data_IF_320148919604
#
_entry.id   IF_320148919604
#
_cell.length_a   1.000
_cell.length_b   1.000
_cell.length_c   1.000
_cell.angle_alpha   90.00
_cell.angle_beta   90.00
_cell.angle_gamma   90.00
#
_symmetry.space_group_name_H-M   'P 1'
#
loop_
_entity.id
_entity.type
_entity.pdbx_description
1 polymer ?
#
# COMPACT_ATOMS: atom_id res chain seq x y z
N UNK A 1 -55.61 -18.31 9.59
CA UNK A 1 -54.65 -18.89 9.53
C UNK A 1 -53.78 -18.31 10.40
N UNK A 2 -52.63 -18.86 11.08
CA UNK A 2 -51.54 -18.41 11.76
C UNK A 2 -50.51 -18.10 11.02
N UNK A 3 -49.94 -17.26 10.81
CA UNK A 3 -48.58 -17.40 9.91
C UNK A 3 -47.34 -17.77 11.28
N UNK A 4 -46.83 -18.52 10.84
CA UNK A 4 -45.55 -18.72 12.27
C UNK A 4 -44.35 -17.61 11.58
N UNK A 5 -44.23 -16.46 12.11
CA UNK A 5 -42.76 -16.36 11.88
C UNK A 5 -41.96 -16.91 12.55
N UNK A 6 -40.84 -17.48 11.54
CA UNK A 6 -40.11 -18.61 11.45
C UNK A 6 -38.98 -17.41 12.36
N UNK A 7 -38.54 -17.56 13.25
CA UNK A 7 -37.36 -16.69 14.02
C UNK A 7 -36.27 -17.13 13.17
N UNK A 8 -35.02 -16.18 12.44
CA UNK A 8 -34.16 -16.38 12.08
C UNK A 8 -32.99 -17.15 12.91
N UNK A 9 -32.21 -18.17 12.31
CA UNK A 9 -31.21 -19.09 13.21
C UNK A 9 -30.48 -17.94 13.21
N UNK A 10 -30.16 -18.24 14.85
CA UNK A 10 -28.79 -17.51 15.35
C UNK A 10 -27.38 -17.87 14.47
N UNK A 11 -26.95 -17.58 13.38
CA UNK A 11 -26.00 -17.57 13.09
C UNK A 11 -24.93 -17.35 14.16
N UNK A 12 -23.68 -18.15 14.19
CA UNK A 12 -22.80 -18.64 15.38
C UNK A 12 -21.40 -17.66 14.53
N UNK A 13 -21.59 -16.63 15.61
CA UNK A 13 -20.13 -15.57 14.88
C UNK A 13 -18.63 -16.14 15.52
N UNK A 14 -18.58 -16.95 14.40
CA UNK A 14 -16.98 -17.39 14.70
C UNK A 14 -15.89 -16.24 14.70
N UNK A 15 -15.45 -16.09 15.55
CA UNK A 15 -14.19 -15.00 15.56
C UNK A 15 -13.09 -15.24 14.75
N UNK A 16 -13.03 -15.18 13.36
CA UNK A 16 -11.82 -15.53 13.02
C UNK A 16 -10.46 -14.77 13.54
N UNK A 17 -10.28 -13.68 13.89
CA UNK A 17 -9.23 -13.20 14.65
C UNK A 17 -8.37 -13.76 15.50
N UNK A 18 -9.27 -14.50 16.00
CA UNK A 18 -8.63 -15.44 17.44
C UNK A 18 -8.10 -16.73 16.42
N UNK A 19 -8.61 -17.11 15.45
CA UNK A 19 -7.67 -18.40 14.69
C UNK A 19 -6.88 -18.12 14.41
N UNK A 20 -6.37 -17.04 13.40
CA UNK A 20 -5.05 -16.15 13.12
C UNK A 20 -3.86 -15.47 13.87
N UNK A 21 -4.53 -15.05 15.12
CA UNK A 21 -3.67 -14.72 16.36
C UNK A 21 -2.83 -15.99 16.76
N UNK A 22 -3.71 -17.65 17.45
CA UNK A 22 -3.46 -18.52 17.31
C UNK A 22 -2.73 -19.48 16.36
N UNK A 23 -2.64 -19.45 15.29
CA UNK A 23 -1.72 -19.49 14.25
C UNK A 23 -0.57 -19.11 14.27
N UNK A 24 -0.41 -17.72 14.24
CA UNK A 24 0.43 -16.98 13.97
C UNK A 24 1.52 -16.89 15.04
N UNK A 25 1.29 -17.07 16.71
CA UNK A 25 1.37 -17.84 17.81
C UNK A 25 2.50 -18.85 17.73
N UNK A 26 1.53 -19.74 17.37
CA UNK A 26 2.06 -21.09 16.72
C UNK A 26 3.52 -21.83 16.44
N UNK A 27 2.79 -20.73 14.69
CA UNK A 27 4.02 -20.56 13.66
C UNK A 27 4.91 -20.01 14.52
N UNK A 28 5.47 -18.89 15.22
CA UNK A 28 6.48 -17.61 15.65
C UNK A 28 7.18 -19.15 15.96
N UNK A 29 6.31 -19.35 17.08
CA UNK A 29 6.94 -19.96 18.10
C UNK A 29 7.96 -21.79 17.53
N UNK A 30 7.27 -21.97 16.17
CA UNK A 30 7.85 -23.04 15.66
C UNK A 30 9.33 -22.67 14.68
N UNK A 31 9.06 -21.33 14.16
CA UNK A 31 9.80 -20.69 13.40
C UNK A 31 11.20 -20.73 14.34
N UNK A 32 11.01 -20.19 15.68
CA UNK A 32 12.01 -20.20 16.40
C UNK A 32 12.67 -21.27 16.86
N UNK A 33 11.93 -22.17 16.99
CA UNK A 33 12.61 -23.47 17.43
C UNK A 33 13.27 -24.20 16.28
N UNK A 34 12.44 -23.69 15.48
CA UNK A 34 13.13 -25.16 13.83
C UNK A 34 14.18 -24.18 13.22
N UNK A 35 13.97 -22.77 12.81
CA UNK A 35 14.57 -22.43 11.99
C UNK A 35 16.21 -20.99 13.21
N UNK A 36 15.40 -20.28 14.08
CA UNK A 36 15.89 -19.19 14.61
C UNK A 36 16.95 -19.63 15.80
N UNK A 37 17.06 -20.27 16.35
CA UNK A 37 17.57 -21.04 17.33
C UNK A 37 18.99 -21.84 17.16
N UNK A 38 18.20 -23.00 16.25
CA UNK A 38 19.49 -23.58 15.79
C UNK A 38 20.97 -22.84 15.15
N UNK A 39 20.44 -21.52 14.38
CA UNK A 39 21.37 -21.01 13.89
C UNK A 39 21.77 -19.58 14.80
N UNK A 40 21.67 -19.76 15.94
CA UNK A 40 22.04 -19.05 17.56
C UNK A 40 21.46 -17.81 17.26
N UNK A 41 20.20 -17.68 16.39
CA UNK A 41 19.43 -16.50 17.01
C UNK A 41 17.74 -16.72 17.36
N UNK A 42 17.18 -15.74 18.31
CA UNK A 42 16.18 -15.79 18.82
C UNK A 42 15.22 -14.72 19.18
N UNK A 43 14.01 -15.20 18.31
CA UNK A 43 12.77 -14.49 18.24
C UNK A 43 12.55 -13.33 19.73
N UNK A 44 12.16 -12.75 19.37
CA UNK A 44 11.76 -11.11 20.31
C UNK A 44 10.42 -11.92 20.92
N UNK A 45 10.17 -11.81 22.61
CA UNK A 45 9.34 -12.81 22.92
C UNK A 45 7.85 -11.26 22.78
N UNK A 46 8.15 -10.16 23.04
CA UNK A 46 7.42 -8.78 22.67
C UNK A 46 7.27 -8.61 21.34
N UNK A 47 6.32 -9.84 19.97
CA UNK A 47 5.95 -9.34 19.34
C UNK A 47 4.31 -9.17 19.27
N UNK A 48 3.81 -8.50 18.61
CA UNK A 48 2.39 -8.38 17.89
C UNK A 48 1.77 -8.74 16.40
N UNK A 49 1.36 -9.39 15.80
CA UNK A 49 1.39 -9.84 14.35
C UNK A 49 0.16 -9.61 13.89
N UNK A 50 -0.23 -8.59 13.02
CA UNK A 50 -1.61 -8.11 12.77
C UNK A 50 -1.55 -8.62 11.03
N UNK A 51 -2.44 -8.55 10.84
CA UNK A 51 -3.09 -9.18 9.37
C UNK A 51 -3.90 -7.69 8.33
N UNK A 52 -4.40 -7.19 7.60
CA UNK A 52 -4.83 -6.40 7.29
C UNK A 52 -4.54 -6.06 5.66
N UNK A 53 -5.26 -5.72 4.42
CA UNK A 53 -4.73 -4.94 3.35
C UNK A 53 -3.72 -4.23 3.25
N UNK A 54 -3.15 -4.18 2.95
CA UNK A 54 -2.09 -3.20 3.15
C UNK A 54 -2.48 -2.16 1.75
N UNK A 55 -2.65 -1.09 1.64
CA UNK A 55 -2.59 -0.15 0.35
C UNK A 55 -1.28 0.20 -0.33
N UNK A 56 -1.64 0.36 -1.20
CA UNK A 56 -0.32 0.47 -2.26
C UNK A 56 -0.31 1.96 -2.03
N UNK A 57 1.41 2.18 -1.84
CA UNK A 57 1.43 3.73 -2.18
C UNK A 57 1.38 4.12 -3.90
N UNK A 58 0.56 5.04 -3.80
CA UNK A 58 0.51 5.83 -4.95
C UNK A 58 1.78 5.93 -5.96
N UNK A 59 3.14 6.11 -5.32
CA UNK A 59 4.72 6.15 -6.35
C UNK A 59 5.36 4.92 -6.57
N UNK A 60 5.02 3.48 -5.92
CA UNK A 60 5.57 2.07 -6.29
C UNK A 60 4.70 1.88 -7.11
N UNK A 61 5.53 1.57 -8.25
CA UNK A 61 5.03 1.30 -9.76
C UNK A 61 4.83 -0.95 -9.41
N UNK A 62 4.26 -1.26 -9.54
CA UNK A 62 4.38 -2.76 -9.42
C UNK A 62 4.49 -3.62 -8.25
N UNK A 63 4.93 -2.96 -7.25
CA UNK A 63 5.73 -4.11 -5.70
C UNK A 63 4.44 -3.69 -4.90
N UNK A 64 3.41 -4.64 -4.57
CA UNK A 64 3.15 -4.58 -3.13
C UNK A 64 3.87 -5.06 -2.03
N UNK A 65 3.21 -4.51 -1.18
CA UNK A 65 4.11 -4.62 0.26
C UNK A 65 3.49 -5.85 0.17
N UNK A 66 4.57 -6.96 0.77
CA UNK A 66 3.62 -8.25 1.47
C UNK A 66 4.10 -8.28 2.98
N UNK A 67 4.77 -7.70 3.65
CA UNK A 67 4.70 -7.32 5.16
C UNK A 67 5.60 -5.92 5.60
N UNK A 68 5.41 -5.45 6.67
CA UNK A 68 6.27 -4.85 6.91
C UNK A 68 6.30 -4.80 9.12
N UNK A 69 7.68 -4.12 9.74
CA UNK A 69 8.37 -4.34 10.73
C UNK A 69 8.60 -3.29 11.24
N UNK A 70 7.41 -2.85 12.17
CA UNK A 70 7.72 -1.69 12.77
C UNK A 70 8.80 -1.83 14.32
N UNK A 71 9.82 -1.46 14.61
CA UNK A 71 10.96 -1.71 15.38
C UNK A 71 10.46 -0.85 16.80
N UNK A 72 10.77 -2.17 17.73
CA UNK A 72 10.22 -2.17 19.11
C UNK A 72 10.46 -0.60 19.92
N UNK A 73 11.21 0.45 18.88
CA UNK A 73 11.63 1.55 19.72
C UNK A 73 10.74 2.34 19.22
N UNK A 74 9.80 2.16 18.22
CA UNK A 74 8.55 2.85 17.74
C UNK A 74 7.34 2.69 18.96
N UNK A 75 7.31 1.22 18.92
CA UNK A 75 5.91 1.10 19.99
C UNK A 75 6.20 0.19 21.21
N UNK A 76 7.03 1.32 21.90
CA UNK A 76 6.85 1.09 23.19
C UNK A 76 7.68 -0.25 23.90
N UNK A 77 8.46 -0.49 23.08
CA UNK A 77 9.18 -1.82 23.31
C UNK A 77 8.57 -3.44 23.10
N UNK A 78 7.75 -2.81 21.78
CA UNK A 78 6.86 -4.00 20.91
C UNK A 78 7.51 -4.04 19.68
N UNK A 79 7.52 -5.37 19.16
CA UNK A 79 8.05 -5.25 17.81
C UNK A 79 6.40 -5.45 16.93
N UNK A 80 5.99 -4.66 15.84
CA UNK A 80 4.49 -4.58 15.00
C UNK A 80 4.70 -5.20 13.89
N UNK A 81 4.40 -6.67 13.54
CA UNK A 81 4.05 -6.90 12.36
C UNK A 81 3.20 -7.15 11.60
N UNK A 82 3.24 -6.18 10.60
CA UNK A 82 1.78 -6.55 9.87
C UNK A 82 1.89 -7.06 8.22
N UNK A 83 1.32 -8.08 8.21
CA UNK A 83 1.24 -8.97 7.03
C UNK A 83 0.10 -8.86 5.78
N UNK A 84 0.06 -8.59 4.70
CA UNK A 84 -0.98 -8.27 3.27
C UNK A 84 -1.70 -9.48 3.33
N UNK A 85 -2.85 -9.28 2.99
CA UNK A 85 -3.31 -10.17 2.99
C UNK A 85 -4.74 -9.78 1.64
N UNK A 86 -4.16 -9.17 0.71
CA UNK A 86 -4.98 -8.53 0.26
C UNK A 86 -5.14 -9.43 -1.44
N UNK A 87 -4.58 -10.30 -1.53
CA UNK A 87 -4.38 -11.24 -2.36
C UNK A 87 -4.45 -12.84 -2.54
N UNK A 88 -4.69 -13.72 -3.19
CA UNK A 88 -4.55 -15.13 -2.99
C UNK A 88 -3.34 -15.82 -3.05
N UNK A 89 -2.36 -14.97 -3.53
CA UNK A 89 -0.95 -15.36 -3.17
C UNK A 89 -0.33 -15.26 -2.20
N UNK A 90 -0.95 -14.12 -1.22
CA UNK A 90 -0.82 -13.79 -0.29
C UNK A 90 -0.95 -14.44 1.00
N UNK A 91 -2.43 -14.80 0.61
CA UNK A 91 -2.89 -16.41 2.02
C UNK A 91 -2.37 -17.99 1.89
N UNK A 92 -1.63 -18.09 0.27
CA UNK A 92 -0.73 -19.05 0.39
C UNK A 92 -0.02 -19.19 1.92
N UNK A 93 0.05 -20.38 2.08
CA UNK A 93 0.61 -20.60 3.43
C UNK A 93 2.01 -20.51 3.60
N UNK A 94 3.00 -20.71 2.72
CA UNK A 94 3.73 -20.85 2.18
C UNK A 94 4.73 -19.52 2.39
N UNK A 95 3.98 -18.67 1.33
CA UNK A 95 3.90 -17.50 0.77
C UNK A 95 3.99 -16.52 2.43
N UNK A 96 2.82 -17.09 3.25
CA UNK A 96 2.51 -16.02 4.32
C UNK A 96 3.75 -16.25 5.50
N UNK A 97 4.24 -17.71 5.50
CA UNK A 97 5.46 -17.93 6.56
C UNK A 97 6.98 -17.33 6.08
N UNK A 98 6.73 -16.96 4.45
CA UNK A 98 8.10 -16.85 4.19
C UNK A 98 7.93 -15.38 4.59
N UNK A 99 6.75 -14.48 4.51
CA UNK A 99 6.45 -13.37 4.77
C UNK A 99 6.96 -12.75 6.43
N UNK A 100 6.17 -13.59 7.05
CA UNK A 100 6.74 -13.64 8.75
C UNK A 100 8.14 -13.83 8.89
N UNK A 101 8.74 -14.97 8.23
CA UNK A 101 10.08 -15.13 8.33
C UNK A 101 11.10 -13.64 8.14
N UNK A 102 10.84 -13.44 6.84
CA UNK A 102 11.68 -11.81 6.87
C UNK A 102 11.30 -10.70 7.95
N UNK A 103 9.68 -10.40 8.41
CA UNK A 103 9.43 -9.61 9.14
C UNK A 103 9.86 -10.28 10.78
N UNK A 104 10.02 -11.05 10.77
CA UNK A 104 11.38 -11.86 12.20
C UNK A 104 12.29 -11.13 12.49
N UNK A 105 13.11 -11.62 10.67
CA UNK A 105 14.49 -10.82 10.74
C UNK A 105 14.27 -9.63 11.17
N UNK A 106 13.85 -8.98 10.66
CA UNK A 106 13.44 -7.39 11.27
C UNK A 106 13.47 -6.74 12.38
N UNK A 107 12.51 -8.18 13.30
CA UNK A 107 12.21 -8.19 14.43
C UNK A 107 13.77 -8.51 15.58
N UNK A 108 14.41 -9.33 14.96
CA UNK A 108 15.56 -9.85 15.74
C UNK A 108 16.59 -8.99 15.76
N UNK A 109 17.09 -8.05 14.44
CA UNK A 109 17.52 -7.38 13.91
C UNK A 109 17.24 -6.02 14.32
N UNK A 110 16.38 -5.95 15.03
CA UNK A 110 15.55 -4.53 15.04
C UNK A 110 15.60 -3.35 14.26
N UNK A 111 15.44 -3.63 13.03
CA UNK A 111 15.01 -2.84 11.86
C UNK A 111 16.64 -2.05 11.52
N UNK A 112 17.43 -2.35 12.30
CA UNK A 112 19.05 -1.37 12.62
C UNK A 112 19.53 -1.64 11.69
N UNK A 113 20.05 -2.35 10.50
CA UNK A 113 20.82 -3.49 8.98
C UNK A 113 20.06 -2.94 7.73
N UNK A 114 18.39 -2.81 7.57
CA UNK A 114 17.52 -3.00 7.06
C UNK A 114 17.48 -3.80 5.92
N UNK A 115 17.76 -3.48 4.65
CA UNK A 115 17.87 -4.53 3.29
C UNK A 115 19.26 -3.99 2.92
N UNK A 116 20.24 -3.94 4.25
CA UNK A 116 21.74 -3.86 3.13
C UNK A 116 22.72 -4.81 3.40
N UNK A 117 22.92 -4.76 1.66
CA UNK A 117 23.78 -6.46 1.69
C UNK A 117 25.34 -6.32 2.43
N UNK A 118 25.14 -7.68 2.45
CA UNK A 118 26.45 -8.11 3.67
C UNK A 118 25.71 -7.71 5.18
N UNK A 119 24.84 -6.91 5.41
CA UNK A 119 24.17 -6.47 7.23
C UNK A 119 23.33 -7.62 7.65
N UNK A 120 23.16 -7.46 9.12
CA UNK A 120 22.42 -8.32 9.74
C UNK A 120 21.21 -9.48 9.20
N UNK A 121 20.29 -8.49 8.47
CA UNK A 121 19.49 -9.06 8.19
C UNK A 121 19.65 -10.06 6.44
N UNK A 122 20.63 -9.34 5.82
CA UNK A 122 21.29 -9.97 4.50
C UNK A 122 21.92 -11.58 4.74
N UNK A 123 22.70 -11.75 5.91
CA UNK A 123 22.96 -12.92 6.37
C UNK A 123 22.36 -13.92 7.36
N UNK A 124 21.31 -13.58 7.75
CA UNK A 124 20.53 -13.97 8.44
C UNK A 124 19.15 -14.72 7.30
N UNK A 125 18.49 -14.05 6.41
CA UNK A 125 17.82 -14.27 5.40
C UNK A 125 18.63 -15.33 4.26
N UNK A 126 19.74 -15.48 4.49
CA UNK A 126 19.98 -16.62 4.02
C UNK A 126 20.76 -17.79 4.37
N UNK A 127 20.68 -17.58 5.90
CA UNK A 127 21.07 -18.92 7.02
C UNK A 127 19.74 -19.06 7.31
N UNK A 128 18.75 -18.67 7.10
CA UNK A 128 17.56 -19.45 6.99
C UNK A 128 16.80 -19.94 5.57
N UNK A 129 17.64 -19.63 4.50
CA UNK A 129 17.16 -20.26 3.17
C UNK A 129 15.75 -19.36 2.48
N UNK A 130 16.21 -17.86 2.95
CA UNK A 130 14.98 -16.53 2.11
C UNK A 130 16.34 -16.60 0.94
N UNK A 131 15.86 -16.84 -0.56
CA UNK A 131 16.05 -16.18 -1.74
C UNK A 131 15.50 -14.82 -2.63
N UNK A 132 15.68 -14.56 -3.55
CA UNK A 132 15.63 -13.55 -4.31
C UNK A 132 16.37 -11.69 -3.70
N UNK A 133 15.60 -10.84 -4.01
CA UNK A 133 16.41 -9.65 -3.76
C UNK A 133 15.89 -8.65 -2.21
N UNK A 134 16.82 -8.61 -1.36
CA UNK A 134 16.16 -8.50 0.58
C UNK A 134 15.46 -8.25 0.54
N UNK A 135 15.08 -6.97 -0.58
CA UNK A 135 13.15 -5.82 -0.61
C UNK A 135 12.15 -6.58 -0.84
N UNK A 136 12.26 -8.18 -1.56
CA UNK A 136 11.65 -9.02 -1.98
C UNK A 136 11.85 -10.56 -2.20
N UNK A 137 12.24 -11.08 -0.71
CA UNK A 137 12.52 -12.15 -0.58
C UNK A 137 11.35 -13.56 -0.91
N UNK A 138 11.56 -14.49 -1.07
CA UNK A 138 10.64 -15.73 -0.95
C UNK A 138 11.04 -16.84 -0.56
N UNK A 139 10.57 -18.13 -0.33
CA UNK A 139 11.32 -18.87 0.56
C UNK A 139 12.01 -20.05 -0.50
N UNK A 140 13.65 -20.28 -0.46
CA UNK A 140 13.93 -20.69 -1.13
C UNK A 140 13.54 -22.31 -1.46
N UNK A 141 14.21 -23.53 -2.23
CA UNK A 141 13.47 -24.50 -2.17
C UNK A 141 13.54 -25.89 -1.16
N UNK A 142 14.69 -25.46 -0.03
CA UNK A 142 15.07 -26.29 0.87
C UNK A 142 14.19 -25.42 2.11
N UNK A 143 13.98 -24.41 2.30
CA UNK A 143 13.18 -23.43 3.44
C UNK A 143 11.53 -24.05 3.21
N UNK A 144 11.03 -24.09 1.37
CA UNK A 144 10.20 -24.46 1.34
C UNK A 144 9.54 -25.63 1.67
N UNK A 145 10.26 -26.80 1.47
CA UNK A 145 10.41 -27.76 1.47
C UNK A 145 9.84 -28.28 3.18
N UNK A 146 10.65 -27.59 4.08
CA UNK A 146 10.64 -27.43 5.75
C UNK A 146 9.28 -26.62 5.99
N UNK A 147 8.76 -25.44 5.47
CA UNK A 147 7.81 -25.09 5.68
C UNK A 147 6.48 -25.88 5.51
N UNK A 148 6.08 -26.27 4.55
CA UNK A 148 5.78 -27.30 3.82
C UNK A 148 5.06 -28.83 5.01
N UNK A 149 6.71 -29.20 5.57
CA UNK A 149 6.15 -29.77 6.95
C UNK A 149 5.97 -28.83 7.79
N UNK A 150 6.01 -27.92 8.12
CA UNK A 150 5.85 -27.18 9.28
C UNK A 150 4.01 -26.88 8.95
N UNK A 151 3.16 -26.45 8.13
CA UNK A 151 1.70 -26.25 7.86
C UNK A 151 1.32 -27.63 8.06
N UNK A 152 1.71 -28.75 7.75
CA UNK A 152 1.04 -29.93 8.06
C UNK A 152 0.56 -30.69 9.34
N UNK A 153 1.91 -29.89 10.31
CA UNK A 153 1.66 -29.56 11.95
C UNK A 153 0.70 -28.63 12.22
N UNK A 154 1.00 -27.15 12.34
CA UNK A 154 0.14 -26.54 12.77
C UNK A 154 -1.50 -26.13 11.22
N UNK A 155 -1.34 -26.56 10.62
CA UNK A 155 -2.12 -26.64 9.57
C UNK A 155 -2.16 -25.56 8.44
N UNK A 156 -3.15 -25.20 7.61
CA UNK A 156 -3.08 -23.99 6.41
C UNK A 156 -3.19 -22.66 7.30
N UNK A 157 -2.88 -21.32 6.54
CA UNK A 157 -3.07 -20.08 6.98
C UNK A 157 -4.60 -19.95 6.93
N UNK A 158 -5.43 -19.94 8.61
CA UNK A 158 -7.07 -19.56 8.53
C UNK A 158 -7.55 -18.65 7.88
N UNK A 159 -6.42 -17.69 6.94
CA UNK A 159 -7.61 -16.33 6.84
C UNK A 159 -7.68 -16.42 5.30
N UNK A 160 -8.91 -16.03 4.60
CA UNK A 160 -9.01 -15.85 2.88
C UNK A 160 -8.72 -14.72 2.58
N UNK A 161 -8.19 -14.29 1.48
CA UNK A 161 -8.17 -12.77 0.93
C UNK A 161 -9.17 -12.16 0.58
N UNK A 162 -8.83 -10.47 0.97
CA UNK A 162 -9.89 -9.54 1.01
C UNK A 162 -9.52 -8.85 0.18
N UNK A 163 -10.34 -8.75 -1.03
CA UNK A 163 -10.49 -7.73 -2.12
C UNK A 163 -10.55 -6.50 -1.61
N UNK A 164 -9.73 -5.50 -1.93
CA UNK A 164 -9.61 -4.10 -2.18
C UNK A 164 -10.11 -3.65 -4.00
N UNK A 165 -11.00 -4.23 -4.40
CA UNK A 165 -11.99 -4.53 -5.10
C UNK A 165 -13.05 -3.56 -4.75
N UNK A 166 -13.57 -2.24 -5.49
CA UNK A 166 -14.40 -1.38 -4.78
C UNK A 166 -14.44 -0.49 -3.85
N UNK A 167 -12.55 -0.62 -3.03
CA UNK A 167 -12.48 0.28 -1.94
C UNK A 167 -12.11 1.37 -3.02
N UNK A 168 -12.60 2.92 -2.92
CA UNK A 168 -12.24 4.06 -3.57
C UNK A 168 -11.07 4.38 -3.36
N UNK A 169 -10.03 4.13 -4.07
CA UNK A 169 -8.82 4.89 -3.82
C UNK A 169 -8.79 6.33 -3.49
N UNK A 170 -8.47 6.82 -2.30
CA UNK A 170 -8.21 8.30 -1.96
C UNK A 170 -7.58 8.71 -3.11
N UNK A 171 -8.78 9.56 -3.82
CA UNK A 171 -8.65 10.60 -4.72
C UNK A 171 -8.22 11.74 -4.17
N UNK A 172 -6.31 12.00 -4.42
CA UNK A 172 -6.01 13.13 -4.03
C UNK A 172 -7.40 14.32 -4.02
N UNK A 173 -7.74 14.77 -3.09
CA UNK A 173 -8.66 15.86 -2.42
C UNK A 173 -8.33 16.90 -3.41
N UNK A 174 -6.89 17.27 -3.22
CA UNK A 174 -6.28 18.42 -3.10
C UNK A 174 -5.76 18.57 -4.61
N UNK A 175 -6.24 19.66 -5.19
CA UNK A 175 -5.18 19.65 -6.43
C UNK A 175 -4.26 20.45 -6.58
N UNK A 176 -2.75 20.70 -7.26
CA UNK A 176 -1.89 21.53 -7.38
C UNK A 176 -2.81 23.08 -8.05
N UNK A 177 -2.60 23.95 -7.68
CA UNK A 177 -2.81 24.96 -8.51
C UNK A 177 -1.41 25.92 -8.93
N UNK A 178 -0.92 26.34 -9.69
CA UNK A 178 0.21 26.82 -10.03
C UNK A 178 -0.19 28.40 -10.63
N UNK A 179 0.77 29.73 -10.72
CA UNK A 179 0.31 30.52 -11.23
C UNK A 179 0.85 30.68 -12.64
N UNK A 180 0.03 31.22 -13.99
CA UNK A 180 0.49 31.66 -15.06
C UNK A 180 1.68 32.61 -15.23
N UNK A 181 2.14 33.02 -14.13
CA UNK A 181 2.66 34.36 -14.46
C UNK A 181 1.99 35.27 -15.33
N UNK A 182 2.61 36.14 -15.89
CA UNK A 182 2.62 37.67 -17.16
C UNK A 182 3.68 37.27 -18.00
N UNK A 183 3.66 37.93 -18.89
CA UNK A 183 4.61 38.32 -20.36
C UNK A 183 5.97 38.83 -19.68
N UNK A 184 5.52 39.80 -19.09
CA UNK A 184 6.56 40.64 -17.67
C UNK A 184 7.37 39.21 -16.51
N UNK A 185 6.65 38.71 -15.87
CA UNK A 185 6.73 38.03 -14.69
C UNK A 185 6.69 36.26 -14.77
N UNK A 186 7.59 35.73 -14.28
CA UNK A 186 8.05 34.37 -14.25
C UNK A 186 7.29 34.28 -13.03
N UNK A 187 6.49 33.52 -12.69
CA UNK A 187 5.94 33.31 -10.60
C UNK A 187 5.83 31.75 -11.38
N UNK A 188 6.49 31.48 -9.94
CA UNK A 188 6.43 30.14 -9.51
C UNK A 188 5.27 29.62 -8.33
N UNK A 189 4.91 30.58 -8.05
CA UNK A 189 3.79 30.68 -6.76
C UNK A 189 2.53 29.42 -7.10
N UNK A 190 2.89 28.55 -6.00
CA UNK A 190 1.78 27.69 -6.04
C UNK A 190 1.31 26.90 -4.86
N UNK A 191 -0.04 26.21 -4.80
CA UNK A 191 -0.64 25.66 -3.72
C UNK A 191 -1.58 24.07 -4.06
N UNK A 192 -1.46 23.95 -2.96
CA UNK A 192 -2.89 22.57 -3.21
C UNK A 192 -4.02 23.10 -2.07
N UNK A 193 -5.03 22.93 -3.63
CA UNK A 193 -6.58 22.87 -2.93
C UNK A 193 -7.60 21.95 -2.88
N UNK A 194 -8.50 21.95 -1.86
CA UNK A 194 -9.29 20.97 -2.40
C UNK A 194 -10.29 21.15 -3.47
N UNK A 195 -10.68 19.98 -4.86
CA UNK A 195 -11.42 19.94 -5.62
C UNK A 195 -12.80 20.96 -5.70
N UNK A 196 -12.88 20.72 -4.61
CA UNK A 196 -14.54 21.47 -4.43
C UNK A 196 -14.70 22.86 -4.33
N UNK A 197 -13.13 23.63 -3.83
CA UNK A 197 -13.16 25.01 -3.96
C UNK A 197 -12.44 25.34 -5.24
N UNK A 198 -11.74 24.80 -5.88
CA UNK A 198 -11.39 25.56 -7.30
C UNK A 198 -12.28 26.40 -8.23
N UNK A 199 -13.59 26.21 -7.90
CA UNK A 199 -14.05 27.33 -8.30
C UNK A 199 -13.55 28.86 -8.09
N UNK A 200 -13.85 28.73 -6.38
CA UNK A 200 -13.94 29.90 -5.82
C UNK A 200 -12.39 30.62 -6.17
N UNK A 201 -10.85 29.96 -7.01
CA UNK A 201 -10.15 30.33 -7.10
C UNK A 201 -10.17 30.95 -8.56
N UNK A 202 -11.37 30.73 -9.16
CA UNK A 202 -11.56 31.32 -11.12
C UNK A 202 -11.32 32.74 -11.22
N UNK A 203 -11.34 33.68 -9.94
CA UNK A 203 -11.41 34.97 -9.83
C UNK A 203 -10.52 35.63 -9.12
N UNK A 204 -9.74 35.00 -8.84
CA UNK A 204 -8.81 35.33 -7.55
C UNK A 204 -7.14 35.75 -8.59
N UNK A 205 -6.45 37.02 -8.74
CA UNK A 205 -5.42 36.96 -8.59
C UNK A 205 -4.19 36.38 -7.86
N UNK A 206 -3.15 35.96 -8.72
CA UNK A 206 -1.89 35.68 -7.90
C UNK A 206 -1.78 36.26 -6.43
N UNK A 207 -1.67 35.21 -5.41
CA UNK A 207 -1.40 36.58 -3.86
C UNK A 207 0.14 36.95 -3.89
N UNK A 208 0.87 36.33 -5.06
CA UNK A 208 2.20 36.61 -4.64
C UNK A 208 2.88 37.80 -6.02
N UNK A 209 2.38 37.53 -7.39
CA UNK A 209 2.94 38.53 -7.98
C UNK A 209 1.70 39.58 -8.28
N UNK A 210 0.42 39.19 -8.29
CA UNK A 210 -0.88 40.15 -7.93
C UNK A 210 -1.48 39.93 -9.14
N UNK A 211 -0.75 39.55 -9.90
CA UNK A 211 -1.55 39.83 -11.65
C UNK A 211 -1.69 38.17 -12.59
N UNK A 212 -0.62 37.28 -12.37
CA UNK A 212 -1.15 35.89 -12.87
C UNK A 212 -2.41 35.75 -12.12
N UNK A 213 -3.12 34.55 -13.24
CA UNK A 213 -4.13 33.69 -12.98
C UNK A 213 -3.58 32.15 -12.27
N UNK A 214 -4.56 31.24 -11.28
CA UNK A 214 -3.98 30.23 -11.21
C UNK A 214 -4.73 29.60 -12.51
N UNK A 215 -3.89 28.30 -12.56
CA UNK A 215 -3.91 27.24 -13.88
C UNK A 215 -3.81 25.69 -13.08
N UNK A 216 -4.48 25.14 -13.10
CA UNK A 216 -4.56 23.56 -12.50
C UNK A 216 -3.36 23.15 -13.12
N UNK A 217 -2.53 22.35 -12.26
CA UNK A 217 -1.30 21.57 -12.80
C UNK A 217 -1.37 20.01 -12.73
N UNK A 218 -1.59 19.49 -13.71
CA UNK A 218 -1.95 18.34 -14.36
C UNK A 218 -1.14 17.38 -13.70
N UNK A 219 -1.19 16.05 -13.19
CA UNK A 219 -0.14 14.62 -13.25
C UNK A 219 0.66 14.86 -14.26
N UNK A 220 1.88 14.08 -13.95
CA UNK A 220 3.02 14.54 -14.79
C UNK A 220 2.69 13.25 -16.15
N UNK A 221 1.94 12.50 -16.31
CA UNK A 221 1.37 11.74 -17.02
C UNK A 221 0.52 12.28 -18.42
N UNK A 222 -0.02 13.37 -17.87
CA UNK A 222 0.12 14.67 -19.17
C UNK A 222 0.42 15.25 -19.56
N UNK A 223 2.02 15.31 -19.08
CA UNK A 223 3.35 16.01 -19.33
C UNK A 223 3.46 17.29 -18.77
N UNK A 224 2.60 17.48 -17.94
CA UNK A 224 3.01 18.69 -16.89
C UNK A 224 1.68 19.67 -17.36
N UNK A 225 0.77 19.59 -18.51
CA UNK A 225 -0.34 20.74 -19.10
C UNK A 225 -0.42 21.33 -17.54
N UNK A 226 -0.51 22.67 -17.64
CA UNK A 226 -1.87 23.70 -17.02
C UNK A 226 -2.54 24.02 -18.02
N UNK A 227 -3.98 23.87 -17.50
CA UNK A 227 -4.96 24.03 -17.87
C UNK A 227 -6.02 25.11 -16.96
N UNK A 228 -6.64 25.61 -18.05
CA UNK A 228 -7.63 26.57 -16.90
C UNK A 228 -8.39 25.97 -16.57
N UNK A 229 -8.89 26.36 -14.85
CA UNK A 229 -9.67 25.67 -13.86
C UNK A 229 -11.19 25.81 -14.74
N UNK A 230 -12.06 26.70 -15.64
CA UNK A 230 -13.08 25.85 -16.32
C UNK A 230 -12.58 24.88 -17.26
N UNK A 231 -11.55 24.77 -17.84
CA UNK A 231 -11.19 23.52 -18.80
C UNK A 231 -10.90 21.96 -18.27
N UNK A 232 -10.72 22.28 -17.09
CA UNK A 232 -10.40 21.20 -16.02
C UNK A 232 -11.53 20.61 -15.47
N UNK A 233 -12.40 21.45 -14.94
CA UNK A 233 -14.19 20.81 -14.79
C UNK A 233 -15.04 20.24 -15.97
N UNK A 234 -14.59 20.60 -17.38
CA UNK A 234 -15.01 19.73 -18.46
C UNK A 234 -13.89 18.49 -19.14
N UNK A 235 -12.81 18.57 -18.74
CA UNK A 235 -11.98 17.47 -19.00
C UNK A 235 -12.26 16.15 -17.58
N UNK A 236 -12.23 16.73 -16.33
CA UNK A 236 -12.45 15.99 -15.28
C UNK A 236 -14.02 15.57 -15.55
N UNK A 237 -14.98 15.76 -15.86
CA UNK A 237 -16.29 15.17 -16.60
C UNK A 237 -16.11 14.40 -17.54
N UNK A 238 -15.17 14.43 -18.27
CA UNK A 238 -14.90 13.53 -19.51
C UNK A 238 -13.85 12.28 -18.80
N UNK A 239 -13.18 12.14 -17.92
CA UNK A 239 -12.60 11.33 -17.37
C UNK A 239 -13.10 10.45 -16.31
N UNK A 240 -13.98 10.99 -15.71
CA UNK A 240 -15.16 10.59 -14.57
C UNK A 240 -16.31 9.73 -15.66
N UNK A 241 -16.74 9.63 -16.42
CA UNK A 241 -17.38 9.18 -17.49
C UNK A 241 -16.74 7.66 -18.29
N UNK A 242 -15.18 8.05 -18.32
CA UNK A 242 -14.75 6.55 -19.15
C UNK A 242 -14.14 6.16 -18.55
N UNK A 243 -14.33 5.13 -17.58
CA UNK A 243 -13.00 4.25 -17.24
C UNK A 243 -12.08 3.63 -18.47
N UNK A 244 -12.45 4.20 -19.73
CA UNK A 244 -11.13 3.96 -20.58
C UNK A 244 -9.87 4.84 -20.74
N UNK A 245 -8.94 4.28 -20.68
CA UNK A 245 -7.40 5.25 -21.14
C UNK A 245 -7.88 6.34 -22.04
N UNK A 246 -8.64 7.70 -21.45
CA UNK A 246 -8.67 8.90 -22.42
C UNK A 246 -7.38 8.58 -22.79
N UNK A 247 -6.89 9.05 -24.53
CA UNK A 247 -6.43 8.82 -25.46
C UNK A 247 -5.95 10.39 -25.49
N UNK A 248 -4.63 10.26 -26.03
CA UNK A 248 -4.11 11.96 -26.08
C UNK A 248 -4.30 12.53 -26.63
N UNK A 249 -4.89 11.90 -28.23
CA UNK A 249 -6.15 12.83 -29.04
C UNK A 249 -6.92 13.45 -28.53
N UNK A 250 -7.91 13.00 -27.52
CA UNK A 250 -8.97 13.80 -26.64
C UNK A 250 -8.76 14.86 -26.10
N UNK A 251 -7.53 15.26 -25.80
CA UNK A 251 -6.48 16.48 -25.12
C UNK A 251 -6.01 17.30 -26.12
N UNK A 252 -5.90 16.53 -27.16
CA UNK A 252 -5.57 17.83 -28.42
C UNK A 252 -6.37 18.40 -28.68
N UNK A 253 -7.74 17.92 -29.17
CA UNK A 253 -8.98 18.47 -29.38
C UNK A 253 -9.45 19.38 -28.25
N UNK A 254 -9.30 19.29 -27.33
CA UNK A 254 -9.57 20.60 -26.10
C UNK A 254 -8.53 21.89 -26.32
N UNK A 255 -7.25 21.24 -26.50
CA UNK A 255 -6.57 22.29 -26.09
C UNK A 255 -5.93 23.57 -27.92
N UNK A 256 -6.66 23.00 -28.99
CA UNK A 256 -6.28 23.58 -30.21
C UNK A 256 -7.67 24.37 -30.23
N UNK A 257 -8.53 24.87 -29.68
CA UNK A 257 -9.96 25.93 -30.01
C UNK A 257 -9.47 27.18 -29.10
N UNK A 258 -8.57 27.40 -28.66
CA UNK A 258 -8.30 28.91 -28.33
C UNK A 258 -6.26 29.57 -28.67
N UNK A 259 -6.28 29.26 -30.03
CA UNK A 259 -5.09 30.10 -30.76
C UNK A 259 -5.65 30.40 -32.25
N UNK A 260 -7.08 31.39 -32.39
CA UNK A 260 -6.89 32.59 -33.30
C UNK A 260 -7.38 33.42 -33.03
N UNK A 261 -6.46 34.70 -32.83
CA UNK A 261 -6.08 36.10 -32.71
C UNK A 261 -5.20 36.58 -31.70
#
# INVERSE_FOLDING_TARGET
MKNAIQQPKKQKVVNHDVKIAQWFETATQKLDDVLFRPLGYQVPKNIRIMVAPIKKSKNTSANTTLGVCHPSSWSHGVNIIHLNISTTDKTDSVNVLATLIHELIHAIDDNKSGHKKGGAFDKMARAVGLDGMLTATYAGKELESRLNKLIKEIGKFPAQAVSLEGLRSDTCRNIKLECSGTDDVICDHGFNINRQRIEEMTTHKCLSCGEGEYMVKLPQKYNGLKIAIEQFFMFSGLVLKSNKKANMDDINDFVSVEVDA
#
